data_IF_845988782153
#
_entry.id   IF_845988782153
#
_cell.length_a   1.000
_cell.length_b   1.000
_cell.length_c   1.000
_cell.angle_alpha   90.00
_cell.angle_beta   90.00
_cell.angle_gamma   90.00
#
_symmetry.space_group_name_H-M   'P 1'
#
loop_
_entity.id
_entity.type
_entity.pdbx_description
1 polymer ?
#
# COMPACT_ATOMS: atom_id res chain seq x y z
N UNK A 1 16.16 -10.10 -4.00
CA UNK A 1 16.24 -9.23 -3.32
C UNK A 1 15.79 -9.61 -1.76
N UNK A 2 16.33 -9.01 -0.84
CA UNK A 2 16.22 -9.26 0.27
C UNK A 2 14.83 -8.76 0.82
N UNK A 3 13.98 -9.40 1.21
CA UNK A 3 12.31 -8.74 1.78
C UNK A 3 12.96 -8.13 3.43
N UNK A 4 13.11 -6.84 3.72
CA UNK A 4 13.27 -6.69 5.24
C UNK A 4 11.31 -6.30 5.64
N UNK A 5 11.23 -7.43 6.47
CA UNK A 5 10.15 -7.50 7.18
C UNK A 5 10.26 -6.38 8.36
N UNK A 6 9.24 -5.44 8.51
CA UNK A 6 9.03 -4.50 10.04
C UNK A 6 7.64 -5.23 10.88
N UNK A 7 8.29 -5.88 12.17
CA UNK A 7 7.60 -6.54 12.86
C UNK A 7 6.93 -5.61 14.59
N UNK A 8 6.15 -5.97 15.38
CA UNK A 8 5.78 -5.74 16.04
C UNK A 8 4.40 -5.93 16.35
N UNK A 9 3.86 -4.93 17.26
CA UNK A 9 2.70 -5.36 18.55
C UNK A 9 1.39 -4.74 17.85
N UNK A 10 0.04 -5.11 17.77
CA UNK A 10 -0.81 -4.13 17.16
C UNK A 10 -2.24 -4.71 18.38
N UNK A 11 -2.20 -3.63 19.14
CA UNK A 11 -3.43 -3.38 20.03
C UNK A 11 -4.73 -3.71 19.39
N UNK A 12 -5.73 -4.45 19.46
CA UNK A 12 -6.77 -5.02 18.55
C UNK A 12 -8.01 -4.90 19.88
N UNK A 13 -8.19 -3.84 20.93
CA UNK A 13 -8.97 -3.05 22.05
C UNK A 13 -9.44 -4.70 23.09
N UNK A 14 -9.54 -6.02 22.73
CA UNK A 14 -9.57 -6.92 23.33
C UNK A 14 -8.53 -7.90 23.18
N UNK A 15 -7.29 -7.70 22.39
CA UNK A 15 -6.07 -8.41 22.17
C UNK A 15 -4.93 -7.84 21.60
N UNK A 16 -3.75 -8.35 21.82
CA UNK A 16 -3.07 -7.95 21.22
C UNK A 16 -2.61 -9.00 20.09
N UNK A 17 -1.40 -8.37 19.11
CA UNK A 17 -0.99 -10.00 18.64
C UNK A 17 0.05 -9.41 17.81
N UNK A 18 0.82 -10.48 17.69
CA UNK A 18 2.26 -9.88 16.56
C UNK A 18 1.77 -9.52 14.87
N UNK A 19 2.15 -8.66 14.62
CA UNK A 19 2.25 -8.27 12.94
C UNK A 19 3.46 -8.12 12.37
N UNK A 20 3.71 -8.98 11.24
CA UNK A 20 4.84 -8.52 10.60
C UNK A 20 4.64 -8.71 9.16
N UNK A 21 4.85 -7.48 8.22
CA UNK A 21 4.90 -7.41 7.32
C UNK A 21 6.29 -7.07 6.30
N UNK A 22 6.16 -6.72 5.22
CA UNK A 22 6.98 -6.17 4.43
C UNK A 22 7.40 -4.49 4.45
N UNK A 23 8.11 -4.16 4.75
CA UNK A 23 8.52 -2.43 5.43
C UNK A 23 7.26 -2.10 4.11
N UNK A 24 7.88 -1.83 2.97
CA UNK A 24 6.29 -1.27 2.08
C UNK A 24 5.55 -0.89 2.09
N UNK A 25 4.59 -2.61 2.40
CA UNK A 25 3.96 -2.44 2.89
C UNK A 25 3.23 -2.01 3.84
N UNK A 26 3.50 -1.97 4.88
CA UNK A 26 3.24 -1.36 6.09
C UNK A 26 3.49 0.32 5.86
N UNK A 27 4.26 0.61 5.25
CA UNK A 27 3.98 2.17 4.87
C UNK A 27 3.19 2.63 3.77
N UNK A 28 2.52 1.57 2.76
CA UNK A 28 1.65 1.95 1.88
C UNK A 28 0.02 1.98 3.44
N UNK A 29 0.11 0.93 4.11
CA UNK A 29 -1.08 0.82 4.75
C UNK A 29 -1.32 2.13 5.75
N UNK A 30 -0.18 2.47 6.44
CA UNK A 30 -0.26 3.39 7.19
C UNK A 30 -0.52 5.02 6.72
N UNK A 31 0.22 5.44 5.50
CA UNK A 31 -0.63 6.46 4.45
C UNK A 31 -1.70 6.09 4.06
N UNK A 32 -1.77 5.63 3.67
CA UNK A 32 -3.52 5.41 3.18
C UNK A 32 -4.87 5.54 4.43
N UNK A 33 -4.67 4.68 5.63
CA UNK A 33 -5.14 5.32 7.02
C UNK A 33 -4.96 6.78 6.67
N UNK A 34 -3.37 7.13 6.86
CA UNK A 34 -3.35 8.28 7.04
C UNK A 34 -4.13 9.60 6.24
N UNK A 35 -4.23 9.02 5.44
CA UNK A 35 -4.63 10.06 3.79
C UNK A 35 -6.14 10.05 4.17
N UNK A 36 -7.25 9.07 4.57
CA UNK A 36 -8.62 9.16 5.12
C UNK A 36 -8.50 10.28 6.29
N UNK A 37 -7.73 10.31 7.40
CA UNK A 37 -7.82 10.40 8.32
C UNK A 37 -7.41 11.97 8.57
N UNK A 38 -6.60 12.63 7.45
CA UNK A 38 -5.99 14.04 7.59
C UNK A 38 -6.16 14.99 6.25
N UNK A 39 -6.39 14.39 4.97
CA UNK A 39 -6.53 15.11 3.67
C UNK A 39 -8.18 15.53 3.80
N UNK A 40 -8.22 16.65 2.89
CA UNK A 40 -9.49 16.93 2.68
C UNK A 40 -9.96 17.02 1.56
N UNK A 41 -8.46 17.15 0.64
CA UNK A 41 -8.77 16.97 -1.10
C UNK A 41 -8.31 15.68 -1.73
N UNK A 42 -8.67 15.22 -3.04
CA UNK A 42 -8.18 14.57 -3.92
C UNK A 42 -6.62 14.67 -4.20
N UNK A 43 -6.43 16.27 -4.30
CA UNK A 43 -5.08 16.63 -4.73
C UNK A 43 -4.06 16.51 -3.56
N UNK A 44 -4.49 16.59 -1.66
CA UNK A 44 -3.61 16.21 -0.96
C UNK A 44 -3.51 14.78 -1.37
N UNK A 45 -4.39 13.60 -1.32
CA UNK A 45 -4.51 12.53 -1.17
C UNK A 45 -3.36 11.92 -2.62
N UNK A 46 -3.43 12.37 -3.61
CA UNK A 46 -2.86 12.00 -4.53
C UNK A 46 -1.14 12.35 -4.21
N UNK A 47 -1.09 13.32 -3.41
CA UNK A 47 0.97 14.33 -2.79
C UNK A 47 1.12 13.39 -1.98
N UNK A 48 0.27 12.26 -1.09
CA UNK A 48 0.21 11.65 0.20
C UNK A 48 0.37 10.03 -0.45
N UNK A 49 -0.78 9.76 -0.96
CA UNK A 49 -0.36 7.97 -0.92
C UNK A 49 0.50 7.59 -2.45
N UNK A 50 0.40 6.23 -2.81
CA UNK A 50 1.53 5.67 -3.82
C UNK A 50 0.01 5.51 -4.73
N UNK A 51 1.06 5.79 -6.27
CA UNK A 51 0.28 5.78 -7.05
C UNK A 51 -1.01 4.91 -7.20
N UNK A 52 -1.20 4.03 -6.20
CA UNK A 52 -1.24 2.51 -6.64
C UNK A 52 -2.85 2.71 -5.23
N UNK A 53 -2.21 3.08 -4.43
CA UNK A 53 -3.87 3.31 -3.31
C UNK A 53 -4.33 4.35 -3.79
N UNK A 54 -3.62 5.87 -4.82
CA UNK A 54 -4.36 6.83 -5.26
C UNK A 54 -5.57 6.51 -6.73
N UNK A 55 -5.03 4.93 -7.19
CA UNK A 55 -5.87 4.56 -8.36
C UNK A 55 -7.11 3.80 -7.87
N UNK A 56 -6.66 2.54 -7.01
CA UNK A 56 -7.64 2.09 -6.17
C UNK A 56 -9.03 3.21 -5.18
N UNK A 57 -8.44 4.29 -4.51
CA UNK A 57 -9.43 5.24 -4.17
C UNK A 57 -10.13 6.19 -5.07
N UNK A 58 -9.75 6.23 -6.18
CA UNK A 58 -10.36 6.90 -7.18
C UNK A 58 -11.55 5.71 -7.53
N UNK A 59 -10.92 4.60 -7.98
CA UNK A 59 -11.83 2.88 -8.43
C UNK A 59 -13.28 3.09 -7.69
N UNK A 60 -12.77 3.42 -6.50
CA UNK A 60 -13.88 2.98 -5.41
C UNK A 60 -15.02 4.08 -5.54
N UNK A 61 -14.19 5.55 -5.83
CA UNK A 61 -14.77 6.45 -5.83
C UNK A 61 -15.93 7.14 -7.09
N UNK A 62 -15.34 6.28 -8.28
CA UNK A 62 -15.96 6.28 -8.87
C UNK A 62 -17.52 5.64 -9.29
N UNK A 63 -17.09 4.26 -8.53
CA UNK A 63 -18.33 3.28 -8.04
C UNK A 63 -19.02 3.47 -7.32
N UNK A 64 -19.43 4.25 -6.27
CA UNK A 64 -20.05 5.21 -6.09
C UNK A 64 -20.93 6.18 -6.23
N UNK A 65 -20.30 7.19 -7.36
CA UNK A 65 -20.97 8.04 -7.90
C UNK A 65 -21.60 8.69 -9.26
N UNK A 66 -21.02 7.31 -9.66
CA UNK A 66 -21.43 7.55 -11.27
C UNK A 66 -22.39 7.42 -12.26
N UNK A 67 -23.07 8.54 -12.37
CA UNK A 67 -24.16 8.49 -14.08
C UNK A 67 -23.20 9.23 -14.57
N UNK A 68 -22.10 9.95 -14.17
CA UNK A 68 -20.63 10.69 -15.01
C UNK A 68 -19.43 10.21 -14.98
N UNK A 69 -19.03 9.05 -15.66
CA UNK A 69 -17.63 8.98 -15.72
C UNK A 69 -16.99 9.81 -16.71
N UNK A 70 -16.19 10.75 -15.69
CA UNK A 70 -15.35 11.80 -16.40
C UNK A 70 -13.84 11.08 -16.40
N UNK A 71 -13.45 10.31 -17.54
CA UNK A 71 -12.06 9.77 -17.83
C UNK A 71 -10.97 9.77 -16.74
N UNK A 72 -11.24 11.48 -15.92
CA UNK A 72 -9.97 12.30 -15.78
C UNK A 72 -10.13 12.15 -14.46
N UNK A 73 -10.68 11.29 -13.35
CA UNK A 73 -10.61 10.88 -12.14
C UNK A 73 -11.40 12.27 -11.57
N UNK A 74 -11.28 12.64 -9.90
CA UNK A 74 -11.72 13.45 -9.62
C UNK A 74 -10.83 14.37 -9.53
N UNK A 75 -11.37 16.08 -9.51
CA UNK A 75 -10.78 16.89 -9.56
C UNK A 75 -9.73 17.41 -8.37
N UNK A 76 -8.47 18.08 -8.06
CA UNK A 76 -7.44 17.93 -7.38
C UNK A 76 -7.93 18.88 -5.76
N UNK A 77 -8.95 20.12 -6.33
CA UNK A 77 -9.72 20.99 -5.28
C UNK A 77 -10.90 20.05 -4.63
N UNK A 78 -11.15 19.04 -5.56
CA UNK A 78 -12.77 17.96 -5.02
C UNK A 78 -12.47 17.97 -3.39
N UNK A 79 -13.61 17.85 -2.72
CA UNK A 79 -13.56 17.59 -1.38
C UNK A 79 -13.07 15.34 -1.24
N UNK A 80 -12.16 15.80 -0.46
CA UNK A 80 -12.27 13.88 -0.37
C UNK A 80 -12.85 13.68 1.04
N UNK A 81 -13.80 12.49 0.69
CA UNK A 81 -14.45 11.96 1.72
C UNK A 81 -13.87 10.72 2.33
N UNK A 82 -14.89 9.83 4.03
CA UNK A 82 -14.37 8.86 3.80
C UNK A 82 -14.61 7.42 2.61
N UNK A 83 -13.61 6.96 2.33
CA UNK A 83 -13.65 5.78 0.95
C UNK A 83 -14.63 4.85 1.81
N UNK A 84 -15.36 4.19 0.51
CA UNK A 84 -16.12 2.86 0.48
C UNK A 84 -15.28 1.66 1.54
N UNK A 85 -15.92 0.69 2.54
CA UNK A 85 -15.23 -0.17 3.18
C UNK A 85 -14.50 0.37 4.31
N UNK A 86 -14.09 1.52 4.68
CA UNK A 86 -13.36 2.18 5.76
C UNK A 86 -13.67 1.99 6.91
N UNK A 87 -15.01 2.93 7.16
CA UNK A 87 -16.04 2.30 8.36
C UNK A 87 -16.30 0.92 8.68
N UNK A 88 -16.00 -0.05 7.96
CA UNK A 88 -16.40 -1.57 8.02
C UNK A 88 -15.18 -2.10 8.04
N UNK A 89 -14.29 -1.34 7.64
CA UNK A 89 -12.79 -2.37 8.07
C UNK A 89 -12.14 -3.18 7.17
N UNK A 90 -12.85 -2.95 6.18
CA UNK A 90 -12.50 -3.82 4.47
C UNK A 90 -11.46 -3.11 4.00
N UNK A 91 -10.84 -1.96 4.23
CA UNK A 91 -10.05 -0.58 3.42
C UNK A 91 -9.70 0.06 4.42
N UNK A 92 -8.17 0.16 4.37
CA UNK A 92 -7.10 -0.20 3.31
C UNK A 92 -7.01 -1.51 4.38
N UNK A 93 -6.28 -2.73 3.47
CA UNK A 93 -6.17 -4.02 4.00
C UNK A 93 -5.67 -4.11 5.10
N UNK A 94 -6.01 -5.33 6.00
CA UNK A 94 -5.66 -6.02 6.72
C UNK A 94 -4.67 -6.54 7.24
N UNK A 95 -3.16 -6.23 7.75
CA UNK A 95 -2.24 -6.54 8.36
C UNK A 95 -2.41 -7.98 8.15
N UNK A 96 -2.98 -9.08 9.33
CA UNK A 96 -3.03 -9.92 9.66
C UNK A 96 -3.82 -10.80 8.69
N UNK A 97 -4.35 -10.35 7.76
CA UNK A 97 -4.68 -11.47 6.57
C UNK A 97 -3.95 -11.43 6.02
N UNK A 98 -3.08 -10.17 5.38
CA UNK A 98 -2.34 -10.24 4.50
C UNK A 98 -0.59 -11.27 5.26
N UNK A 99 -0.62 -11.27 6.57
CA UNK A 99 0.19 -12.08 6.76
C UNK A 99 -0.20 -14.00 6.39
N UNK A 100 -1.25 -14.44 6.27
CA UNK A 100 -1.38 -15.53 5.59
C UNK A 100 -0.39 -15.60 3.94
N UNK A 101 -0.49 -14.71 3.75
CA UNK A 101 -0.22 -14.75 1.99
C UNK A 101 1.76 -14.71 2.16
N UNK A 102 2.14 -13.59 3.25
CA UNK A 102 3.45 -13.23 2.69
C UNK A 102 4.28 -14.41 4.07
N UNK A 103 3.64 -14.75 5.15
CA UNK A 103 4.34 -15.69 5.70
C UNK A 103 5.14 -16.77 5.74
N UNK A 104 5.56 -17.77 5.40
CA UNK A 104 6.11 -18.76 5.15
C UNK A 104 5.10 -19.91 5.89
N UNK A 105 4.48 -20.81 4.98
CA UNK A 105 3.86 -21.91 5.59
C UNK A 105 4.35 -22.39 6.94
N UNK A 106 5.60 -22.72 7.20
CA UNK A 106 6.48 -23.04 7.98
C UNK A 106 6.21 -22.46 9.09
N UNK A 107 6.58 -21.79 9.28
CA UNK A 107 6.54 -20.46 10.57
C UNK A 107 4.49 -19.67 10.47
N UNK A 108 3.67 -20.14 10.29
CA UNK A 108 2.14 -20.37 10.09
C UNK A 108 1.96 -21.00 11.12
N UNK A 109 2.59 -22.59 10.20
CA UNK A 109 1.38 -23.90 11.19
C UNK A 109 2.51 -23.71 12.41
N UNK A 110 3.76 -23.16 12.67
CA UNK A 110 4.13 -23.56 14.22
C UNK A 110 3.31 -22.53 14.99
N UNK A 111 3.47 -21.22 14.84
CA UNK A 111 3.22 -19.99 15.87
C UNK A 111 1.76 -19.19 15.48
N UNK A 112 0.98 -19.70 14.12
CA UNK A 112 -0.14 -19.08 13.87
C UNK A 112 -1.28 -19.84 14.04
N UNK A 113 -1.87 -19.42 14.83
CA UNK A 113 -3.45 -19.44 15.32
C UNK A 113 -4.39 -19.44 13.82
N UNK A 114 -4.80 -19.59 12.92
CA UNK A 114 -5.80 -19.18 11.93
C UNK A 114 -6.95 -19.16 12.32
N UNK A 115 -7.49 -18.05 12.64
CA UNK A 115 -8.55 -17.58 13.87
C UNK A 115 -9.61 -17.10 12.03
N UNK A 116 -10.82 -18.03 11.93
CA UNK A 116 -11.25 -17.07 11.33
C UNK A 116 -12.83 -16.36 11.61
N UNK A 117 -12.80 -15.25 10.86
CA UNK A 117 -14.03 -14.23 11.49
C UNK A 117 -14.94 -14.20 10.46
N UNK A 118 -16.35 -14.44 10.63
CA UNK A 118 -17.46 -14.55 9.96
C UNK A 118 -17.61 -13.51 9.22
N UNK A 119 -17.21 -12.59 8.95
CA UNK A 119 -17.90 -11.40 8.55
C UNK A 119 -16.07 -11.14 7.07
N UNK A 120 -15.04 -11.29 7.72
CA UNK A 120 -13.88 -10.74 7.33
C UNK A 120 -12.82 -12.22 6.44
N UNK A 121 -13.04 -13.16 7.27
CA UNK A 121 -12.50 -14.31 6.93
C UNK A 121 -11.06 -14.75 7.56
N UNK A 122 -10.54 -15.47 7.32
CA UNK A 122 -9.17 -16.13 7.93
C UNK A 122 -8.57 -15.31 8.00
N UNK A 123 -7.57 -15.26 9.43
CA UNK A 123 -6.21 -14.23 9.41
C UNK A 123 -5.33 -15.15 10.70
N UNK A 124 -4.15 -14.86 10.69
CA UNK A 124 -3.05 -14.96 11.65
C UNK A 124 -3.37 -14.89 12.60
N UNK A 125 -3.16 -15.30 13.77
CA UNK A 125 -3.28 -14.65 15.20
C UNK A 125 -1.69 -15.67 15.69
N UNK A 126 -0.88 -14.39 15.90
CA UNK A 126 0.03 -14.25 16.59
C UNK A 126 -0.05 -13.90 17.66
N UNK A 127 0.43 -14.86 19.32
CA UNK A 127 0.27 -14.18 20.15
C UNK A 127 1.30 -13.79 20.82
N UNK A 128 1.38 -12.24 21.23
CA UNK A 128 2.88 -11.42 21.44
C UNK A 128 3.85 -12.39 22.71
N UNK A 129 3.50 -13.52 23.26
CA UNK A 129 4.47 -14.21 24.08
C UNK A 129 5.14 -15.06 23.13
N UNK A 130 4.60 -15.26 21.71
CA UNK A 130 5.40 -15.98 20.51
C UNK A 130 6.08 -14.73 20.05
N UNK A 131 6.59 -13.54 20.12
CA UNK A 131 6.98 -12.58 19.41
C UNK A 131 8.06 -12.99 18.70
N UNK A 132 9.52 -13.41 19.61
CA UNK A 132 10.83 -13.33 19.99
C UNK A 132 10.76 -14.65 18.83
N UNK A 133 10.82 -15.44 19.23
CA UNK A 133 10.60 -17.14 18.59
C UNK A 133 10.21 -17.00 17.29
N UNK A 134 8.84 -16.58 16.59
CA UNK A 134 8.46 -16.24 15.72
C UNK A 134 9.69 -15.70 14.29
N UNK A 135 9.71 -14.07 15.21
CA UNK A 135 11.30 -13.46 14.55
C UNK A 135 12.17 -14.21 14.61
N UNK A 136 12.64 -14.69 15.66
CA UNK A 136 14.20 -15.92 15.33
C UNK A 136 13.57 -16.61 14.15
N UNK A 137 12.97 -17.76 14.10
CA UNK A 137 12.61 -18.27 12.87
C UNK A 137 12.25 -17.80 11.31
N UNK A 138 12.03 -16.90 11.23
CA UNK A 138 12.14 -16.06 10.44
C UNK A 138 13.33 -15.02 9.89
N UNK A 139 14.58 -15.22 10.89
CA UNK A 139 15.23 -14.50 10.44
C UNK A 139 15.93 -16.15 10.08
N UNK A 140 16.12 -17.29 10.71
CA UNK A 140 16.65 -18.41 10.61
C UNK A 140 16.30 -18.48 9.01
N UNK A 141 15.36 -18.33 8.40
CA UNK A 141 15.23 -18.69 6.92
C UNK A 141 15.48 -17.57 6.00
N UNK A 142 16.35 -16.34 6.73
CA UNK A 142 16.99 -15.53 6.13
C UNK A 142 15.90 -14.61 5.58
N UNK A 143 15.17 -13.88 6.37
CA UNK A 143 14.37 -12.60 6.07
C UNK A 143 15.00 -11.52 7.36
N UNK A 144 15.23 -10.37 6.71
CA UNK A 144 15.59 -9.80 7.96
C UNK A 144 14.43 -9.00 8.58
N UNK A 145 14.12 -9.05 9.85
CA UNK A 145 13.12 -8.53 10.40
C UNK A 145 13.65 -7.21 11.09
N UNK A 146 13.04 -5.92 11.26
CA UNK A 146 13.08 -4.95 11.97
C UNK A 146 12.27 -4.65 13.14
N UNK A 147 11.69 -4.37 14.52
CA UNK A 147 11.05 -4.39 15.04
C UNK A 147 10.60 -2.39 15.02
N UNK A 148 8.98 -2.37 14.46
CA UNK A 148 8.81 -1.13 14.97
C UNK A 148 7.07 -0.84 15.25
N UNK A 149 7.03 -0.71 16.83
CA UNK A 149 5.48 -1.11 17.38
C UNK A 149 4.73 -0.06 16.38
N UNK A 150 5.37 0.99 16.08
CA UNK A 150 4.48 2.86 15.85
C UNK A 150 3.84 2.18 14.40
N UNK A 151 5.23 1.99 13.87
CA UNK A 151 4.78 1.40 12.05
C UNK A 151 3.43 0.29 12.22
N UNK A 152 3.40 -0.98 12.83
CA UNK A 152 2.78 -1.70 13.24
C UNK A 152 1.26 -1.44 13.68
N UNK A 153 1.24 -0.08 14.41
CA UNK A 153 0.38 -0.01 15.07
C UNK A 153 -0.43 1.17 13.66
N UNK A 154 -0.16 1.83 13.56
CA UNK A 154 -0.21 2.86 12.36
C UNK A 154 -0.84 1.94 11.27
N UNK A 155 -0.28 0.75 10.41
CA UNK A 155 -0.68 0.12 9.65
C UNK A 155 -1.87 -0.75 9.84
N UNK A 156 -1.69 -0.86 11.11
CA UNK A 156 -3.38 -1.65 11.72
C UNK A 156 -4.34 -1.19 12.12
N UNK A 157 -4.77 0.34 12.01
CA UNK A 157 -5.71 0.88 12.61
C UNK A 157 -6.03 1.30 13.79
N UNK A 158 -4.56 0.49 14.92
CA UNK A 158 -4.65 1.00 15.81
C UNK A 158 -3.99 2.28 17.04
N UNK A 159 -3.51 2.99 15.72
CA UNK A 159 -2.66 3.92 16.13
C UNK A 159 -3.55 5.11 16.78
N UNK A 160 -3.18 5.94 17.64
CA UNK A 160 -3.47 6.87 18.77
C UNK A 160 -3.13 8.00 17.95
N UNK A 161 -3.71 8.94 18.35
CA UNK A 161 -2.83 10.23 17.76
C UNK A 161 -2.08 10.63 18.22
N UNK A 162 -1.30 10.49 19.46
CA UNK A 162 0.22 10.22 19.97
C UNK A 162 1.05 9.51 18.99
N UNK A 163 0.49 8.20 17.83
CA UNK A 163 1.44 6.94 17.56
C UNK A 163 1.92 8.00 16.02
N UNK A 164 0.74 8.70 15.46
CA UNK A 164 0.70 9.63 14.33
C UNK A 164 2.06 10.48 14.21
N UNK A 165 1.97 11.28 15.65
CA UNK A 165 2.92 12.42 16.12
C UNK A 165 4.47 11.78 16.06
N UNK A 166 4.33 10.95 16.99
CA UNK A 166 5.40 9.96 17.06
C UNK A 166 6.26 9.43 15.43
N UNK A 167 5.58 9.16 14.57
CA UNK A 167 5.80 8.65 13.57
C UNK A 167 6.17 9.38 11.91
N UNK A 168 5.33 10.69 12.29
CA UNK A 168 5.92 11.59 11.29
C UNK A 168 6.21 13.04 11.84
N UNK A 169 6.69 12.84 13.14
CA UNK A 169 7.22 13.75 13.64
C UNK A 169 6.80 15.18 13.88
N UNK A 170 5.55 15.22 13.35
CA UNK A 170 4.75 16.28 13.22
C UNK A 170 4.62 17.61 14.58
N UNK A 171 5.32 18.60 14.46
CA UNK A 171 4.86 19.87 14.84
C UNK A 171 3.85 20.22 13.82
N UNK A 172 4.14 19.84 12.30
CA UNK A 172 4.10 20.75 11.29
C UNK A 172 4.00 19.52 10.44
N UNK A 173 2.68 19.33 8.85
CA UNK A 173 2.65 18.61 8.34
C UNK A 173 3.94 17.88 7.89
N UNK A 174 3.40 16.71 7.65
CA UNK A 174 5.08 15.73 6.65
C UNK A 174 4.59 15.96 5.22
N UNK A 175 6.05 16.25 5.11
CA UNK A 175 6.40 16.17 3.55
C UNK A 175 6.00 15.19 3.04
N UNK A 176 5.36 15.01 1.90
CA UNK A 176 4.61 14.03 1.13
C UNK A 176 5.59 12.74 1.02
N UNK A 177 4.90 11.50 0.82
CA UNK A 177 5.84 9.97 0.58
C UNK A 177 6.90 10.61 -0.14
N UNK A 178 8.24 9.52 0.80
CA UNK A 178 9.63 10.14 0.01
C UNK A 178 9.54 8.90 -1.08
N UNK A 179 9.40 9.63 -2.83
CA UNK A 179 9.85 8.67 -3.79
C UNK A 179 11.00 7.94 -4.05
N UNK A 180 11.06 6.44 -4.01
CA UNK A 180 11.53 5.35 -4.94
C UNK A 180 12.85 5.73 -5.08
N UNK A 181 14.24 6.13 -4.14
CA UNK A 181 15.18 5.90 -5.12
C UNK A 181 15.61 5.95 -6.34
N UNK A 182 15.46 6.45 -7.36
CA UNK A 182 15.65 6.52 -9.44
C UNK A 182 17.13 6.22 -9.12
N UNK A 183 17.47 5.06 -8.30
CA UNK A 183 19.46 4.87 -7.86
C UNK A 183 19.54 3.65 -9.23
N UNK A 184 19.71 4.25 -10.64
CA UNK A 184 20.77 3.40 -11.16
C UNK A 184 20.02 2.37 -12.43
N UNK A 185 19.00 3.49 -13.70
CA UNK A 185 19.34 2.75 -14.86
C UNK A 185 20.25 3.54 -15.83
N UNK A 186 21.69 2.97 -16.06
CA UNK A 186 22.82 3.52 -16.68
C UNK A 186 22.22 3.22 -18.40
N UNK A 187 22.08 4.10 -19.34
CA UNK A 187 21.79 4.56 -19.99
C UNK A 187 22.71 3.77 -20.88
N UNK A 188 22.26 2.38 -21.31
CA UNK A 188 23.08 1.59 -22.81
C UNK A 188 22.50 2.39 -24.03
N UNK A 189 24.06 2.96 -24.08
CA UNK A 189 23.97 3.57 -25.75
C UNK A 189 24.06 1.93 -27.11
N UNK A 190 23.00 2.33 -27.42
CA UNK A 190 22.43 1.21 -28.46
C UNK A 190 23.43 2.06 -29.62
N UNK A 191 24.08 1.37 -30.64
CA UNK A 191 24.96 1.83 -31.49
C UNK A 191 24.15 2.07 -32.97
N UNK A 192 23.81 3.06 -33.38
CA UNK A 192 23.49 3.36 -34.62
C UNK A 192 23.94 2.35 -35.60
N UNK A 193 23.48 1.42 -36.39
CA UNK A 193 23.76 1.07 -37.74
C UNK A 193 22.49 1.25 -38.77
N UNK A 194 23.01 2.01 -39.45
CA UNK A 194 22.48 2.20 -40.81
C UNK A 194 22.40 1.09 -41.79
N UNK A 195 21.33 0.88 -42.49
CA UNK A 195 21.14 0.21 -44.26
C UNK A 195 19.57 0.55 -44.51
N UNK A 196 19.65 1.86 -45.39
CA UNK A 196 18.90 1.94 -46.57
C UNK A 196 17.77 0.96 -47.33
N UNK A 197 17.17 1.97 -48.25
CA UNK A 197 16.16 1.47 -48.93
C UNK A 197 15.03 0.71 -49.09
N UNK A 198 13.82 0.63 -49.50
CA UNK A 198 13.59 1.31 -50.82
C UNK A 198 11.68 2.22 -50.55
N UNK A 199 11.07 3.07 -50.96
CA UNK A 199 10.55 3.48 -51.93
C UNK A 199 9.99 2.85 -52.60
N UNK A 200 8.45 2.95 -52.29
CA UNK A 200 7.40 3.47 -53.53
C UNK A 200 6.27 3.96 -53.11
N UNK A 201 5.99 5.16 -53.86
CA UNK A 201 4.68 6.10 -53.69
C UNK A 201 2.99 4.79 -53.75
N UNK A 202 2.17 6.01 -53.47
CA UNK A 202 1.04 6.05 -54.06
C UNK A 202 -0.02 6.56 -53.31
N UNK A 203 -0.15 8.39 -53.24
CA UNK A 203 -1.09 9.13 -53.23
C UNK A 203 -2.53 8.72 -53.89
N UNK A 204 -3.38 8.95 -52.82
CA UNK A 204 -4.30 8.83 -53.51
C UNK A 204 -5.52 9.95 -52.29
N UNK A 205 -5.97 11.47 -53.12
CA UNK A 205 -6.16 11.98 -52.68
C UNK A 205 -7.42 12.33 -52.94
N UNK A 206 -8.69 13.04 -52.54
CA UNK A 206 -10.08 13.64 -52.80
C UNK A 206 -11.01 13.06 -54.09
N UNK A 207 -12.35 13.02 -53.73
CA UNK A 207 -13.39 13.63 -54.01
C UNK A 207 -14.48 12.96 -53.28
N UNK A 208 -15.64 13.34 -52.69
CA UNK A 208 -16.51 14.51 -52.23
C UNK A 208 -17.56 14.74 -53.50
N UNK A 209 -18.86 14.59 -52.92
CA UNK A 209 -20.29 14.86 -52.97
C UNK A 209 -20.99 13.16 -53.17
N UNK A 210 -22.38 13.45 -52.82
CA UNK A 210 -23.15 14.40 -53.10
C UNK A 210 -24.19 13.67 -51.86
#
# INVERSE_FOLDING_TARGET
MSQSFVYGLADYDEWESVVALPRDRLLELAWARYAVQFCRTWGEVKSTVSPAIYQELVESYLDEDSEEETEAGPLSDAPFGTPSGYDDGDWPGWPKQEMLEVIPQEIRDEYGEIQDTTLSGEYLHVPPEEMDDFVKDLRDLGISCERDDALVQAASGSSTARSWRNFFGVKDKPAGHPKPDTAGVTQVDCPSTASSRASTSRAYSARSKQ
#
